data_IF_397137270909
#
_entry.id   IF_397137270909
#
_cell.length_a   1.000
_cell.length_b   1.000
_cell.length_c   1.000
_cell.angle_alpha   90.00
_cell.angle_beta   90.00
_cell.angle_gamma   90.00
#
_symmetry.space_group_name_H-M   'P 1'
#
loop_
_entity.id
_entity.type
_entity.pdbx_description
1 polymer ?
#
# COMPACT_ATOMS: atom_id res chain seq x y z
N UNK A 1 5.71 -42.19 17.03
CA UNK A 1 4.80 -41.18 16.53
C UNK A 1 3.94 -40.34 17.24
N UNK A 2 3.56 -40.69 17.95
CA UNK A 2 2.50 -39.85 18.77
C UNK A 2 3.08 -38.44 19.69
N UNK A 3 4.30 -38.74 20.09
CA UNK A 3 5.17 -37.95 21.04
C UNK A 3 5.95 -36.52 19.93
N UNK A 4 6.46 -37.39 18.68
CA UNK A 4 6.67 -36.37 18.13
C UNK A 4 5.64 -35.47 16.99
N UNK A 5 4.70 -35.94 16.92
CA UNK A 5 3.25 -35.14 16.65
C UNK A 5 2.57 -34.04 17.63
N UNK A 6 3.33 -34.55 18.70
CA UNK A 6 2.46 -33.70 19.74
C UNK A 6 3.76 -32.40 19.97
N UNK A 7 4.75 -33.45 19.61
CA UNK A 7 6.12 -32.26 19.64
C UNK A 7 5.99 -31.09 18.72
N UNK A 8 5.64 -31.86 17.43
CA UNK A 8 5.61 -31.05 15.80
C UNK A 8 4.35 -29.49 16.36
N UNK A 9 3.21 -30.30 16.55
CA UNK A 9 2.04 -29.45 17.45
C UNK A 9 2.47 -28.00 18.07
N UNK A 10 3.29 -28.80 19.06
CA UNK A 10 3.64 -27.85 20.12
C UNK A 10 4.37 -26.32 19.90
N UNK A 11 5.34 -26.83 18.82
CA UNK A 11 6.17 -25.76 18.39
C UNK A 11 5.65 -24.80 16.61
N UNK A 12 4.26 -25.34 16.29
CA UNK A 12 3.77 -25.10 15.56
C UNK A 12 3.55 -23.20 15.72
N UNK A 13 3.23 -23.01 16.81
CA UNK A 13 3.18 -21.23 17.29
C UNK A 13 4.84 -21.10 16.79
N UNK A 14 5.89 -21.39 16.86
CA UNK A 14 7.07 -20.84 17.24
C UNK A 14 7.93 -21.03 15.64
N UNK A 15 7.13 -21.60 14.71
CA UNK A 15 7.09 -21.86 13.64
C UNK A 15 6.73 -20.69 12.74
N UNK A 16 5.80 -19.94 13.25
CA UNK A 16 4.73 -18.98 12.89
C UNK A 16 5.41 -18.10 13.31
N UNK A 17 6.17 -18.00 14.10
CA UNK A 17 6.69 -16.42 14.54
C UNK A 17 7.97 -16.39 14.09
N UNK A 18 9.03 -17.46 13.91
CA UNK A 18 9.49 -17.42 12.68
C UNK A 18 9.98 -17.15 11.82
N UNK A 19 8.52 -17.76 10.93
CA UNK A 19 8.45 -17.29 9.40
C UNK A 19 7.91 -15.53 9.43
N UNK A 20 7.31 -15.27 10.56
CA UNK A 20 6.92 -13.42 10.63
C UNK A 20 8.36 -12.56 10.86
N UNK A 21 9.17 -12.98 11.63
CA UNK A 21 10.56 -12.76 11.67
C UNK A 21 11.44 -12.59 10.53
N UNK A 22 10.91 -13.63 9.88
CA UNK A 22 12.14 -13.83 8.25
C UNK A 22 11.15 -13.50 7.36
N UNK A 23 10.48 -13.01 6.99
CA UNK A 23 9.26 -12.23 5.94
C UNK A 23 9.96 -10.55 6.49
N UNK A 24 9.29 -10.02 7.68
CA UNK A 24 9.98 -8.91 8.63
C UNK A 24 10.96 -8.69 7.74
N UNK A 25 12.50 -9.32 8.07
CA UNK A 25 13.76 -9.41 7.99
C UNK A 25 14.14 -8.98 6.34
N UNK A 26 13.51 -10.01 5.85
CA UNK A 26 14.08 -10.06 4.14
C UNK A 26 13.25 -9.22 3.36
N UNK A 27 11.67 -8.44 4.30
CA UNK A 27 11.53 -6.83 3.01
C UNK A 27 11.78 -6.44 3.84
N UNK A 28 12.98 -5.83 5.09
CA UNK A 28 13.35 -4.58 5.28
C UNK A 28 14.91 -4.61 4.38
N UNK A 29 15.72 -6.02 4.14
CA UNK A 29 16.53 -6.53 3.18
C UNK A 29 16.04 -6.00 2.11
N UNK A 30 15.54 -6.41 1.51
CA UNK A 30 14.73 -6.18 0.08
C UNK A 30 14.46 -4.55 -0.04
N UNK A 31 14.02 -4.02 0.72
CA UNK A 31 14.05 -2.50 0.93
C UNK A 31 15.54 -1.59 0.38
N UNK A 32 16.43 -2.62 1.43
CA UNK A 32 17.00 -1.59 1.91
C UNK A 32 18.93 -1.88 0.66
N UNK A 33 18.57 -2.92 -0.12
CA UNK A 33 19.30 -3.07 -1.55
C UNK A 33 19.23 -2.77 -2.90
N UNK A 34 17.42 -2.51 -3.11
CA UNK A 34 16.90 -1.87 -4.20
C UNK A 34 16.63 -0.86 -4.02
N UNK A 35 16.94 0.27 -2.98
CA UNK A 35 17.11 1.90 -2.62
C UNK A 35 15.82 1.86 -2.91
N UNK A 36 14.65 1.59 -3.43
CA UNK A 36 13.58 2.00 -4.29
C UNK A 36 13.29 3.34 -3.19
N UNK A 37 14.44 4.20 -2.93
CA UNK A 37 13.97 5.73 -2.75
C UNK A 37 13.43 6.60 -4.29
N UNK A 38 12.16 6.19 -4.26
CA UNK A 38 11.01 7.03 -5.19
C UNK A 38 11.48 8.19 -4.51
N UNK A 39 11.29 9.02 -5.82
CA UNK A 39 10.93 10.79 -5.64
C UNK A 39 10.46 11.55 -4.99
N UNK A 40 8.81 10.72 -4.59
CA UNK A 40 8.08 10.82 -3.38
C UNK A 40 8.15 10.73 -2.28
N UNK A 41 9.30 10.02 -1.85
CA UNK A 41 10.01 10.02 -0.58
C UNK A 41 11.21 10.93 0.13
N UNK A 42 11.95 11.28 -1.38
CA UNK A 42 13.23 12.47 -0.77
C UNK A 42 12.53 13.42 -1.10
N UNK A 43 11.10 13.86 -1.92
CA UNK A 43 10.27 15.49 -1.33
C UNK A 43 9.73 15.26 -0.63
N UNK A 44 9.13 14.53 0.13
CA UNK A 44 8.30 14.28 1.25
C UNK A 44 9.60 14.49 2.76
N UNK A 45 10.35 14.32 2.59
CA UNK A 45 11.76 14.21 3.47
C UNK A 45 11.99 15.50 3.68
N UNK A 46 12.66 15.86 2.18
CA UNK A 46 12.54 17.20 2.20
C UNK A 46 12.06 18.15 2.75
N UNK A 47 10.89 18.53 2.54
CA UNK A 47 9.86 19.42 2.95
C UNK A 47 9.82 19.26 4.46
N UNK A 48 9.61 17.38 5.31
CA UNK A 48 9.43 17.30 6.23
C UNK A 48 11.12 18.06 6.82
N UNK A 49 11.84 17.63 6.58
CA UNK A 49 13.40 18.57 7.05
C UNK A 49 12.72 20.36 7.03
N UNK A 50 12.42 20.92 5.98
CA UNK A 50 11.87 22.22 6.13
C UNK A 50 11.17 22.53 7.16
N UNK A 51 9.96 21.84 7.20
CA UNK A 51 8.97 21.81 8.39
C UNK A 51 9.32 21.99 9.65
N UNK A 52 10.37 21.08 10.17
CA UNK A 52 11.08 20.94 11.15
C UNK A 52 11.66 21.81 11.50
N UNK A 53 12.53 22.31 10.72
CA UNK A 53 13.39 23.63 10.84
C UNK A 53 12.75 25.59 11.06
N UNK A 54 11.17 25.13 10.78
CA UNK A 54 10.12 26.21 11.37
C UNK A 54 9.71 26.71 9.84
N UNK A 55 10.31 26.36 8.87
CA UNK A 55 9.63 27.13 7.16
C UNK A 55 8.96 26.86 7.05
N UNK A 56 7.91 25.40 7.05
CA UNK A 56 6.51 24.89 6.60
C UNK A 56 7.19 24.02 5.67
N UNK A 57 6.34 23.24 5.14
CA UNK A 57 6.02 22.59 4.18
C UNK A 57 6.70 22.48 2.71
N UNK A 58 7.60 22.87 2.51
CA UNK A 58 8.80 23.06 1.50
C UNK A 58 9.44 22.64 0.71
N UNK A 59 9.69 22.80 -0.24
CA UNK A 59 11.43 22.31 -0.77
C UNK A 59 12.43 23.63 -0.93
N UNK A 60 13.09 23.22 -0.76
CA UNK A 60 13.90 24.95 -1.49
C UNK A 60 14.20 24.56 -2.75
N UNK A 61 13.86 25.42 -3.64
CA UNK A 61 14.19 25.37 -5.47
C UNK A 61 14.77 26.37 -5.70
N UNK A 62 15.57 26.48 -6.84
CA UNK A 62 16.55 27.65 -7.21
C UNK A 62 15.71 28.68 -8.13
N UNK A 63 15.95 29.83 -8.10
CA UNK A 63 14.88 30.71 -8.59
C UNK A 63 15.87 30.77 -9.80
N UNK A 64 14.60 31.11 -10.54
CA UNK A 64 14.82 30.72 -12.54
C UNK A 64 15.05 32.23 -12.53
N UNK A 65 15.26 33.19 -11.96
CA UNK A 65 15.67 34.56 -12.53
C UNK A 65 16.95 34.85 -11.95
N UNK A 66 17.41 34.30 -10.94
CA UNK A 66 19.07 34.05 -10.26
C UNK A 66 19.18 32.96 -9.86
N UNK A 67 19.81 31.88 -10.42
CA UNK A 67 20.52 30.37 -9.50
C UNK A 67 21.31 30.37 -8.34
N UNK A 68 21.83 31.73 -8.10
CA UNK A 68 22.78 31.79 -6.65
C UNK A 68 21.74 31.76 -5.31
N UNK A 69 20.37 31.98 -6.24
CA UNK A 69 18.95 32.38 -5.06
C UNK A 69 18.47 31.02 -4.65
N UNK A 70 17.92 30.99 -3.33
CA UNK A 70 17.37 29.14 -3.43
C UNK A 70 15.59 30.27 -2.61
N UNK A 71 14.62 29.80 -2.98
CA UNK A 71 13.29 30.05 -2.20
C UNK A 71 12.65 28.75 -1.78
N UNK A 72 11.81 29.31 -0.86
CA UNK A 72 11.16 28.03 -0.24
C UNK A 72 9.77 27.40 -1.11
N UNK A 73 9.85 26.46 -1.90
CA UNK A 73 8.49 26.63 -2.68
C UNK A 73 7.62 25.50 -1.75
N UNK A 74 6.06 25.95 -1.65
CA UNK A 74 5.33 24.87 -0.64
C UNK A 74 5.25 23.83 -1.89
N UNK A 75 5.09 22.66 -0.96
CA UNK A 75 4.36 21.38 -1.43
C UNK A 75 3.01 21.04 -1.04
N UNK A 76 1.73 21.47 -2.24
CA UNK A 76 0.38 20.48 -2.24
C UNK A 76 0.31 19.44 -2.44
N UNK A 77 1.21 18.40 -3.14
CA UNK A 77 0.79 17.34 -3.77
C UNK A 77 1.27 16.06 -3.13
N UNK A 78 1.89 16.83 -1.93
CA UNK A 78 1.97 15.35 -0.64
C UNK A 78 1.59 15.82 0.75
N UNK A 79 0.30 15.21 2.05
CA UNK A 79 -0.02 15.39 2.79
C UNK A 79 1.47 15.34 3.65
N UNK A 80 1.55 16.30 5.22
CA UNK A 80 2.76 16.40 5.85
C UNK A 80 2.51 15.10 6.93
N UNK A 81 1.74 14.90 6.94
CA UNK A 81 1.23 13.54 7.95
C UNK A 81 2.67 12.44 7.70
N UNK A 82 3.35 12.14 6.69
CA UNK A 82 4.45 10.93 6.69
C UNK A 82 5.48 11.41 7.59
N UNK A 83 5.92 12.74 7.33
CA UNK A 83 6.72 13.76 7.89
C UNK A 83 6.80 13.49 9.05
N UNK A 84 5.47 14.02 9.89
CA UNK A 84 5.01 14.37 11.41
C UNK A 84 5.39 12.93 11.72
N UNK A 85 5.47 11.68 11.05
CA UNK A 85 5.35 10.38 12.06
C UNK A 85 7.09 9.82 11.60
N UNK A 86 7.76 10.58 10.63
CA UNK A 86 9.25 10.70 10.43
C UNK A 86 10.12 11.34 11.84
N UNK A 87 9.83 12.72 11.52
CA UNK A 87 10.46 13.41 13.05
C UNK A 87 10.78 13.21 14.12
N UNK A 88 10.11 11.77 15.37
CA UNK A 88 10.01 11.41 16.43
C UNK A 88 11.42 10.61 16.09
N UNK A 89 11.59 9.83 15.09
CA UNK A 89 12.55 8.75 14.61
C UNK A 89 14.04 9.77 14.44
N UNK A 90 13.64 10.67 13.55
CA UNK A 90 15.04 11.51 13.14
C UNK A 90 15.16 12.41 14.93
N UNK A 91 14.57 13.12 15.80
CA UNK A 91 15.11 13.30 16.91
C UNK A 91 15.79 12.38 17.41
N UNK A 92 15.65 11.12 17.47
CA UNK A 92 16.15 9.66 18.21
C UNK A 92 17.85 9.39 17.16
N UNK A 93 17.39 9.49 16.14
CA UNK A 93 18.80 8.97 15.10
C UNK A 93 19.60 10.13 14.30
N UNK A 94 18.96 11.35 14.74
CA UNK A 94 19.91 12.21 13.72
C UNK A 94 20.65 12.70 12.27
N UNK A 95 19.16 11.27 11.53
CA UNK A 95 19.07 10.83 10.48
C UNK A 95 18.25 10.97 9.62
N UNK A 96 18.17 11.84 8.71
CA UNK A 96 16.59 11.34 8.14
C UNK A 96 16.09 9.99 7.28
N UNK A 97 17.45 9.71 6.74
CA UNK A 97 17.75 8.70 6.08
C UNK A 97 17.29 7.46 7.06
N UNK A 98 17.62 7.40 7.90
CA UNK A 98 17.79 6.05 9.30
C UNK A 98 16.59 6.62 9.68
N UNK A 99 15.97 7.44 9.97
CA UNK A 99 14.53 7.82 10.32
C UNK A 99 13.62 7.32 9.32
N UNK A 100 13.82 7.70 8.12
CA UNK A 100 12.56 7.18 7.16
C UNK A 100 12.68 5.66 6.69
N UNK A 101 14.02 4.93 7.40
CA UNK A 101 14.33 3.95 7.24
C UNK A 101 13.73 2.90 8.46
N UNK A 102 13.48 3.38 9.52
CA UNK A 102 13.05 2.96 10.68
C UNK A 102 11.29 2.86 10.84
N UNK A 103 11.35 3.99 10.17
CA UNK A 103 9.84 3.98 10.14
C UNK A 103 9.15 2.72 9.27
N UNK A 104 9.92 2.69 7.88
CA UNK A 104 9.45 1.72 6.84
C UNK A 104 9.49 0.01 7.55
N UNK A 105 10.42 -0.25 8.31
CA UNK A 105 11.01 -1.23 8.93
C UNK A 105 9.65 -1.49 9.90
N UNK A 106 8.88 -0.17 10.84
CA UNK A 106 8.11 0.02 12.38
C UNK A 106 6.55 -0.94 11.41
N UNK A 107 6.52 0.25 10.33
CA UNK A 107 5.23 0.23 9.26
C UNK A 107 5.04 -1.54 9.12
N UNK A 108 6.48 -2.01 8.31
CA UNK A 108 6.28 -3.28 7.74
C UNK A 108 5.85 -4.42 8.70
N UNK A 109 6.37 -4.40 10.52
CA UNK A 109 6.56 -5.18 11.50
C UNK A 109 5.14 -4.74 11.82
N UNK A 110 4.16 -3.65 11.91
CA UNK A 110 3.16 -3.38 12.31
C UNK A 110 1.88 -4.09 11.49
N UNK A 111 2.38 -3.84 10.04
CA UNK A 111 1.43 -4.99 8.21
C UNK A 111 1.17 -6.18 8.82
N UNK A 112 2.49 -6.73 9.03
CA UNK A 112 2.91 -8.42 9.50
C UNK A 112 1.95 -8.62 10.36
N UNK A 113 1.99 -8.19 12.07
CA UNK A 113 0.96 -8.03 13.09
C UNK A 113 -0.48 -7.83 12.89
N UNK A 114 -0.79 -6.52 11.96
CA UNK A 114 -1.97 -6.83 11.75
C UNK A 114 -2.43 -8.25 10.75
N UNK A 115 -1.85 -8.70 10.17
CA UNK A 115 -2.35 -9.46 8.71
C UNK A 115 -2.16 -11.16 9.70
N UNK A 116 -1.05 -11.10 10.82
CA UNK A 116 -1.62 -12.16 11.80
C UNK A 116 -2.66 -12.43 12.11
N UNK A 117 -2.58 -11.35 13.13
CA UNK A 117 -4.20 -11.09 13.82
C UNK A 117 -4.95 -11.35 12.99
N UNK A 118 -5.37 -10.51 11.95
CA UNK A 118 -6.56 -10.86 10.89
C UNK A 118 -6.86 -12.34 10.26
N UNK A 119 -5.80 -13.12 10.31
CA UNK A 119 -5.56 -14.45 10.23
C UNK A 119 -5.64 -15.08 11.16
N UNK A 120 -5.32 -15.09 12.41
CA UNK A 120 -5.79 -15.79 13.63
C UNK A 120 -7.24 -15.51 13.88
N UNK A 121 -7.87 -14.50 13.77
CA UNK A 121 -9.09 -14.29 13.84
C UNK A 121 -9.97 -15.11 12.76
N UNK A 122 -9.63 -15.59 11.87
CA UNK A 122 -10.27 -16.55 11.03
C UNK A 122 -10.12 -18.38 10.81
N UNK A 123 -9.43 -18.35 12.55
CA UNK A 123 -8.48 -19.48 12.33
C UNK A 123 -9.51 -20.84 13.37
N UNK A 124 -10.52 -20.38 13.21
CA UNK A 124 -11.89 -21.47 14.13
C UNK A 124 -11.59 -22.73 13.48
N UNK A 125 -10.63 -23.48 12.66
CA UNK A 125 -10.67 -24.78 12.10
C UNK A 125 -9.50 -24.73 10.64
N UNK A 126 -8.82 -23.99 10.30
CA UNK A 126 -7.77 -24.11 9.50
C UNK A 126 -6.46 -24.42 9.19
N UNK A 127 -6.02 -25.37 8.77
CA UNK A 127 -4.62 -25.58 8.48
C UNK A 127 -3.60 -24.19 8.54
N UNK A 128 -2.46 -24.48 9.01
CA UNK A 128 -1.27 -23.58 9.31
C UNK A 128 -0.46 -23.07 8.13
N UNK A 129 -0.49 -23.96 7.29
CA UNK A 129 0.43 -24.33 5.70
C UNK A 129 0.09 -23.41 4.85
N UNK A 130 -1.20 -22.81 4.76
CA UNK A 130 -1.54 -22.03 3.89
C UNK A 130 -1.38 -20.30 4.29
N UNK A 131 -0.82 -20.38 5.18
CA UNK A 131 -0.08 -18.93 6.55
C UNK A 131 1.57 -19.01 6.34
N UNK A 132 2.00 -20.37 6.45
CA UNK A 132 3.28 -20.43 6.27
C UNK A 132 3.59 -20.10 5.10
N UNK A 133 3.28 -20.66 3.69
CA UNK A 133 3.26 -20.41 2.83
C UNK A 133 2.96 -18.82 1.64
N UNK A 134 1.69 -18.01 2.57
CA UNK A 134 1.94 -16.53 2.65
C UNK A 134 3.11 -15.58 3.01
N UNK A 135 3.56 -16.33 4.44
CA UNK A 135 5.05 -15.29 4.88
C UNK A 135 6.03 -15.40 4.54
N UNK A 136 6.27 -17.07 3.50
CA UNK A 136 7.01 -17.02 2.68
C UNK A 136 6.97 -16.37 1.58
N UNK A 137 6.11 -16.29 1.04
CA UNK A 137 5.59 -15.37 0.07
C UNK A 137 5.80 -13.90 0.39
N UNK A 138 5.05 -13.51 1.03
CA UNK A 138 5.52 -12.06 1.66
C UNK A 138 6.92 -11.51 1.78
N UNK A 139 7.42 -12.70 2.74
CA UNK A 139 9.24 -12.45 2.84
C UNK A 139 10.12 -12.61 1.66
N UNK A 140 10.12 -13.04 0.43
CA UNK A 140 10.32 -13.36 -0.93
C UNK A 140 9.81 -12.70 -2.11
N UNK A 141 8.48 -12.57 -1.94
CA UNK A 141 8.08 -11.69 -2.93
C UNK A 141 8.28 -10.15 -3.23
N UNK A 142 8.95 -9.56 -4.62
CA UNK A 142 8.99 -8.14 -4.61
C UNK A 142 6.88 -7.71 -4.82
N UNK A 143 6.25 -8.65 -5.63
CA UNK A 143 4.93 -8.15 -5.28
C UNK A 143 3.85 -8.35 -3.85
N UNK A 144 3.05 -7.37 -3.60
CA UNK A 144 2.49 -6.21 -3.93
C UNK A 144 3.46 -5.38 -3.70
N UNK A 145 4.53 -5.22 -2.62
CA UNK A 145 5.26 -4.38 -1.83
C UNK A 145 6.14 -3.25 -2.65
N UNK A 146 6.11 -3.56 -3.90
CA UNK A 146 7.48 -2.88 -4.81
C UNK A 146 6.70 -1.90 -5.87
N UNK A 147 5.28 -1.71 -5.81
CA UNK A 147 4.75 -0.67 -6.15
C UNK A 147 4.48 -0.10 -4.68
N UNK A 148 4.82 0.48 -3.72
CA UNK A 148 4.01 0.65 -2.48
C UNK A 148 5.64 2.13 -2.07
N UNK A 149 5.65 3.29 -1.92
CA UNK A 149 6.63 4.26 -1.68
C UNK A 149 5.89 4.16 -0.45
N UNK A 150 7.28 4.83 0.90
CA UNK A 150 6.92 4.84 2.28
C UNK A 150 5.79 5.08 3.41
N UNK A 151 5.05 6.22 2.23
CA UNK A 151 4.01 7.01 3.11
C UNK A 151 2.84 5.86 2.42
N UNK A 152 2.92 5.16 1.67
CA UNK A 152 1.39 3.71 1.17
C UNK A 152 1.85 2.69 2.09
N UNK A 153 3.31 1.80 2.05
CA UNK A 153 3.25 1.37 3.20
C UNK A 153 2.26 2.11 4.56
N UNK A 154 2.97 2.81 5.44
CA UNK A 154 2.11 3.05 6.03
C UNK A 154 0.45 3.46 6.36
N UNK A 155 -0.04 3.76 5.11
CA UNK A 155 -1.44 4.34 4.60
C UNK A 155 -2.04 2.65 4.70
N UNK A 156 -1.57 1.48 3.54
CA UNK A 156 -1.95 0.52 3.84
C UNK A 156 -1.69 -0.46 5.33
N UNK A 157 -0.79 0.06 6.35
CA UNK A 157 -0.93 -0.73 7.78
C UNK A 157 -2.29 -0.19 8.23
N UNK A 158 -2.22 1.12 8.11
CA UNK A 158 -3.50 2.13 8.48
C UNK A 158 -4.64 1.15 8.36
N UNK A 159 -4.92 0.65 6.85
CA UNK A 159 -5.87 -0.31 6.44
C UNK A 159 -6.16 -1.32 7.03
N UNK A 160 -4.77 -2.30 6.84
CA UNK A 160 -4.88 -3.26 7.92
C UNK A 160 -5.00 -3.16 9.07
N UNK A 161 -5.06 -2.42 10.12
CA UNK A 161 -5.42 -2.15 11.38
C UNK A 161 -7.05 -1.98 11.55
N UNK A 162 -6.98 -1.02 10.48
CA UNK A 162 -8.82 -0.68 10.53
C UNK A 162 -9.82 -1.72 10.21
N UNK A 163 -8.84 -2.50 9.41
CA UNK A 163 -10.23 -4.04 9.39
C UNK A 163 -9.50 -4.86 10.40
N UNK A 164 -8.39 -5.27 11.47
CA UNK A 164 -8.51 -5.48 12.33
C UNK A 164 -9.59 -5.07 13.35
N UNK A 165 -9.47 -4.11 13.60
CA UNK A 165 -10.43 -3.16 14.43
C UNK A 165 -11.90 -4.16 14.66
N UNK A 166 -12.24 -3.47 12.94
CA UNK A 166 -13.81 -4.21 12.61
C UNK A 166 -13.82 -5.47 12.97
N UNK A 167 -13.03 -6.16 12.49
CA UNK A 167 -12.92 -7.75 12.85
C UNK A 167 -13.17 -8.51 14.05
N UNK A 168 -12.35 -7.75 15.18
CA UNK A 168 -12.37 -7.39 16.64
C UNK A 168 -13.61 -7.06 17.06
N UNK A 169 -14.59 -5.73 16.65
CA UNK A 169 -15.55 -5.52 17.17
C UNK A 169 -16.81 -6.40 17.45
N UNK A 170 -17.17 -7.07 18.70
CA UNK A 170 -17.64 -7.67 19.36
C UNK A 170 -18.96 -7.81 19.10
N UNK A 171 -19.91 -8.84 19.66
CA UNK A 171 -21.33 -8.73 19.14
C UNK A 171 -22.05 -7.72 20.07
N UNK A 172 -21.46 -7.26 20.87
CA UNK A 172 -22.48 -6.19 21.49
C UNK A 172 -21.95 -5.19 21.16
N UNK A 173 -23.31 -4.01 20.87
CA UNK A 173 -23.38 -2.58 19.85
C UNK A 173 -22.60 -1.79 20.45
N UNK A 174 -22.36 -1.65 21.77
CA UNK A 174 -21.14 -0.62 22.33
C UNK A 174 -19.63 -1.38 21.92
N UNK A 175 -19.12 -2.32 21.54
CA UNK A 175 -17.94 -2.72 21.16
C UNK A 175 -18.27 -2.90 19.86
N UNK A 176 -19.04 -2.72 18.56
CA UNK A 176 -19.54 -2.14 17.62
C UNK A 176 -19.21 -1.04 16.88
N UNK A 177 -19.51 -0.08 18.18
CA UNK A 177 -19.26 1.47 17.77
C UNK A 177 -18.02 1.53 17.95
N UNK A 178 -16.97 1.10 19.18
CA UNK A 178 -15.86 1.56 19.76
C UNK A 178 -14.70 1.08 18.26
N UNK A 179 -15.51 0.07 18.14
CA UNK A 179 -14.49 -0.75 16.65
C UNK A 179 -14.72 0.10 15.81
N UNK A 180 -16.14 0.49 15.34
CA UNK A 180 -16.09 1.13 14.40
C UNK A 180 -15.74 2.37 14.18
N UNK A 181 -15.18 3.23 15.30
CA UNK A 181 -15.13 4.55 15.99
C UNK A 181 -13.16 4.37 15.58
N UNK A 182 -12.79 3.05 16.26
CA UNK A 182 -11.23 3.02 16.47
C UNK A 182 -11.11 3.01 14.94
N UNK A 183 -11.75 1.94 13.88
CA UNK A 183 -11.09 2.16 12.21
C UNK A 183 -11.21 3.17 11.57
N UNK A 184 -12.16 4.37 11.94
CA UNK A 184 -12.20 5.35 11.53
C UNK A 184 -11.03 6.18 11.96
N UNK A 185 -10.66 6.42 12.95
CA UNK A 185 -9.43 7.10 13.41
C UNK A 185 -8.18 6.24 12.56
N UNK A 186 -8.03 5.13 12.50
CA UNK A 186 -6.81 4.62 12.39
C UNK A 186 -7.15 4.65 10.59
N UNK A 187 -7.95 4.73 9.79
CA UNK A 187 -8.26 5.16 8.79
C UNK A 187 -8.02 7.03 8.56
N UNK A 188 -8.47 7.47 9.05
CA UNK A 188 -8.07 9.33 9.45
C UNK A 188 -6.57 9.14 8.94
N UNK A 189 -5.75 9.08 10.16
CA UNK A 189 -4.40 8.61 10.10
C UNK A 189 -4.02 7.91 8.80
N UNK A 190 -4.38 6.89 8.17
CA UNK A 190 -3.87 6.67 7.26
C UNK A 190 -4.35 7.62 5.72
N UNK A 191 -4.54 8.58 5.77
CA UNK A 191 -4.97 9.48 5.20
C UNK A 191 -4.39 10.84 5.04
N UNK A 192 -3.72 11.30 6.42
CA UNK A 192 -3.24 12.08 6.77
C UNK A 192 -1.73 12.09 5.98
N UNK A 193 -1.87 10.55 6.05
CA UNK A 193 -0.16 10.31 5.38
C UNK A 193 0.24 9.97 4.49
N UNK A 194 -0.96 10.34 3.18
CA UNK A 194 -0.05 9.66 1.86
C UNK A 194 -1.55 10.09 1.07
N UNK A 195 -2.63 9.64 1.15
CA UNK A 195 -3.90 9.57 0.47
C UNK A 195 -4.94 10.07 1.16
N UNK A 196 -5.13 11.36 1.23
CA UNK A 196 -5.73 12.22 1.69
C UNK A 196 -7.38 12.17 1.42
N UNK A 197 -7.89 11.23 0.66
CA UNK A 197 -9.39 10.53 0.27
C UNK A 197 -9.38 9.19 -0.05
N UNK A 198 -8.19 8.02 0.10
CA UNK A 198 -8.37 6.76 -0.73
C UNK A 198 -9.08 6.18 0.70
N UNK A 199 -8.30 6.43 1.78
CA UNK A 199 -8.72 5.31 3.17
C UNK A 199 -10.12 5.94 3.78
N UNK A 200 -10.72 6.84 3.75
CA UNK A 200 -11.85 7.38 4.15
C UNK A 200 -12.81 6.84 2.97
N UNK A 201 -12.43 6.90 1.55
CA UNK A 201 -13.54 6.37 0.79
C UNK A 201 -14.22 4.99 1.00
N UNK A 202 -12.98 4.09 1.74
CA UNK A 202 -13.17 2.75 2.21
C UNK A 202 -14.20 2.80 3.38
N UNK A 203 -14.70 3.66 3.78
CA UNK A 203 -15.60 3.61 4.99
C UNK A 203 -16.80 2.91 4.94
N UNK A 204 -17.58 3.27 3.76
CA UNK A 204 -18.85 2.76 3.58
C UNK A 204 -18.30 1.12 2.76
N UNK A 205 -17.16 0.92 2.46
CA UNK A 205 -17.06 -0.70 2.36
C UNK A 205 -16.94 -1.61 3.52
N UNK A 206 -16.29 -0.73 4.60
CA UNK A 206 -16.10 -1.09 5.82
C UNK A 206 -17.47 -1.04 6.67
N UNK A 207 -18.60 -0.31 6.84
CA UNK A 207 -19.94 -0.34 7.44
C UNK A 207 -20.58 -1.33 6.34
N UNK A 208 -20.87 -1.07 5.40
CA UNK A 208 -21.51 -2.33 4.48
C UNK A 208 -21.43 -3.53 4.80
N UNK A 209 -20.12 -4.36 5.23
CA UNK A 209 -19.55 -5.28 5.29
C UNK A 209 -20.27 -5.99 6.63
N UNK A 210 -20.65 -5.11 7.57
CA UNK A 210 -22.01 -5.33 8.61
C UNK A 210 -22.76 -6.27 7.84
N UNK A 211 -23.74 -7.06 8.96
CA UNK A 211 -24.94 -7.85 8.88
C UNK A 211 -26.22 -7.19 9.25
N UNK A 212 -27.15 -7.58 8.18
CA UNK A 212 -28.33 -6.84 7.93
C UNK A 212 -29.27 -6.48 8.98
N UNK A 213 -29.46 -7.52 10.06
CA UNK A 213 -30.19 -7.64 11.20
C UNK A 213 -29.59 -6.34 12.22
N UNK A 214 -28.81 -5.61 12.14
CA UNK A 214 -27.89 -4.74 12.76
C UNK A 214 -28.28 -3.46 12.60
N UNK A 215 -29.01 -3.21 11.22
CA UNK A 215 -29.17 -1.72 10.50
C UNK A 215 -29.66 -0.99 11.60
N UNK A 216 -30.99 -0.60 12.50
CA UNK A 216 -31.11 0.76 13.27
C UNK A 216 -29.73 1.38 13.93
N UNK A 217 -28.34 -0.22 14.34
CA UNK A 217 -26.72 0.61 14.71
C UNK A 217 -26.32 1.13 13.89
N UNK A 218 -26.50 0.74 12.91
CA UNK A 218 -25.87 0.63 11.39
C UNK A 218 -25.52 2.23 11.09
N UNK A 219 -27.24 2.71 11.34
CA UNK A 219 -27.61 4.11 10.92
C UNK A 219 -26.74 4.87 12.01
N UNK A 220 -26.39 5.25 12.74
CA UNK A 220 -25.37 5.38 14.00
C UNK A 220 -24.26 5.75 14.01
N UNK A 221 -23.88 4.39 13.53
CA UNK A 221 -22.71 4.20 13.24
C UNK A 221 -22.23 4.90 11.85
N UNK A 222 -22.56 4.93 11.13
CA UNK A 222 -22.94 5.29 9.90
C UNK A 222 -22.89 6.69 9.71
N UNK A 223 -23.81 7.50 10.53
CA UNK A 223 -23.59 8.59 10.90
C UNK A 223 -22.18 9.23 11.74
N UNK A 224 -22.26 8.68 12.64
CA UNK A 224 -20.55 9.35 13.54
C UNK A 224 -19.72 8.75 12.34
N UNK A 225 -19.33 8.02 11.30
CA UNK A 225 -18.54 7.83 10.56
C UNK A 225 -18.65 8.74 9.60
N UNK A 226 -19.70 9.35 8.82
CA UNK A 226 -19.84 10.02 8.25
C UNK A 226 -19.66 11.35 8.41
N UNK A 227 -19.59 11.68 9.53
CA UNK A 227 -19.10 13.03 10.79
C UNK A 227 -17.97 12.72 11.01
N UNK A 228 -17.15 11.87 11.43
CA UNK A 228 -15.67 11.87 11.26
C UNK A 228 -15.25 12.12 10.30
N UNK A 229 -15.52 11.24 9.07
CA UNK A 229 -14.83 11.52 7.72
C UNK A 229 -15.02 12.00 6.93
N UNK A 230 -16.11 13.08 7.35
CA UNK A 230 -16.63 14.75 6.80
C UNK A 230 -15.66 15.89 7.17
N UNK A 231 -15.40 15.60 9.08
CA UNK A 231 -14.65 16.33 9.60
C UNK A 231 -13.16 16.38 9.42
N UNK A 232 -12.55 14.97 8.72
CA UNK A 232 -11.28 14.88 8.44
C UNK A 232 -11.01 15.00 7.04
N UNK A 233 -12.48 15.04 5.56
CA UNK A 233 -12.30 15.55 4.33
C UNK A 233 -11.99 16.68 4.65
N UNK A 234 -13.14 17.89 5.53
CA UNK A 234 -12.60 19.06 5.75
C UNK A 234 -11.79 19.65 6.18
N UNK A 235 -10.86 19.18 7.09
CA UNK A 235 -9.60 19.38 7.44
C UNK A 235 -8.83 19.24 6.46
N UNK A 236 -8.69 18.24 5.65
CA UNK A 236 -8.09 17.86 4.54
C UNK A 236 -8.54 19.11 3.17
N UNK A 237 -9.37 19.52 3.03
CA UNK A 237 -10.14 20.55 2.04
C UNK A 237 -9.34 21.86 2.35
N UNK A 238 -9.92 22.20 3.69
CA UNK A 238 -9.08 23.62 4.58
C UNK A 238 -7.48 23.64 4.81
N UNK A 239 -6.60 22.16 4.65
CA UNK A 239 -5.46 22.16 4.40
C UNK A 239 -5.32 22.62 3.03
N UNK A 240 -5.76 22.00 2.16
CA UNK A 240 -5.60 22.32 0.27
C UNK A 240 -5.82 24.04 0.29
N UNK A 241 -6.96 24.22 1.44
CA UNK A 241 -7.24 26.06 0.75
C UNK A 241 -6.43 26.62 1.02
N UNK A 242 -5.74 26.58 2.05
CA UNK A 242 -4.44 27.52 2.44
C UNK A 242 -3.14 27.07 1.80
N UNK A 243 -3.05 26.45 0.58
CA UNK A 243 -2.39 26.34 -0.11
C UNK A 243 -2.73 26.82 -1.72
N UNK A 244 -3.86 27.03 -1.91
CA UNK A 244 -4.72 27.83 -2.84
C UNK A 244 -3.64 28.62 -3.50
N UNK A 245 -2.76 29.92 -2.62
CA UNK A 245 -2.40 31.21 -3.29
C UNK A 245 -0.93 30.75 -3.87
N UNK A 246 -0.46 29.47 -3.83
CA UNK A 246 1.10 28.69 -4.72
C UNK A 246 0.09 27.61 -5.46
N UNK A 247 -0.60 27.75 -6.17
CA UNK A 247 -1.02 26.61 -7.37
C UNK A 247 -1.40 27.52 -8.05
N UNK A 248 -0.53 27.16 -9.79
CA UNK A 248 -1.16 28.33 -10.82
C UNK A 248 -2.30 27.98 -10.92
N UNK A 249 -3.04 28.75 -11.48
CA UNK A 249 -4.40 28.61 -11.82
C UNK A 249 -5.21 27.96 -13.02
N UNK A 250 -4.20 26.97 -13.34
CA UNK A 250 -4.75 26.00 -14.32
C UNK A 250 -5.86 25.46 -14.36
N UNK A 251 -6.49 26.38 -15.43
CA UNK A 251 -7.88 25.36 -16.05
C UNK A 251 -7.82 23.89 -16.39
N UNK A 252 -7.75 23.28 -15.34
CA UNK A 252 -8.12 21.06 -15.95
C UNK A 252 -8.85 21.70 -16.36
N UNK A 253 -8.68 21.12 -18.00
CA UNK A 253 -9.56 21.01 -18.81
C UNK A 253 -10.85 19.90 -18.49
N UNK A 254 -12.00 20.45 -18.38
CA UNK A 254 -13.00 19.25 -17.81
C UNK A 254 -13.40 18.70 -19.16
N UNK A 255 -14.05 17.59 -19.21
CA UNK A 255 -14.13 16.58 -19.97
C UNK A 255 -14.44 15.04 -19.88
N UNK A 256 -14.57 13.86 -20.80
CA UNK A 256 -14.85 13.13 -20.23
C UNK A 256 -14.03 12.30 -21.53
N UNK A 257 -13.26 11.53 -20.65
CA UNK A 257 -12.01 10.41 -21.06
C UNK A 257 -12.33 9.08 -20.82
N UNK A 258 -13.01 9.09 -21.93
CA UNK A 258 -13.36 7.23 -21.83
C UNK A 258 -12.39 6.13 -22.20
N UNK A 259 -11.27 6.40 -23.04
CA UNK A 259 -10.16 5.85 -23.67
C UNK A 259 -9.45 5.48 -22.45
N UNK A 260 -9.48 6.63 -21.51
CA UNK A 260 -8.31 6.27 -20.09
C UNK A 260 -8.98 5.22 -19.73
N UNK A 261 -9.98 4.46 -19.38
CA UNK A 261 -10.25 3.04 -19.41
C UNK A 261 -9.73 1.50 -19.76
N UNK A 262 -9.10 2.46 -20.84
CA UNK A 262 -8.60 1.05 -21.53
C UNK A 262 -7.43 0.75 -20.89
N UNK A 263 -6.17 1.75 -20.43
CA UNK A 263 -5.38 1.66 -19.63
C UNK A 263 -5.68 1.02 -18.45
N UNK A 264 -6.44 0.68 -17.59
CA UNK A 264 -6.55 -0.08 -16.52
C UNK A 264 -5.26 -0.89 -16.35
N UNK A 265 -5.06 -0.98 -14.84
CA UNK A 265 -3.91 -1.70 -14.31
C UNK A 265 -4.71 -3.11 -14.21
N UNK A 266 -3.63 -4.16 -14.84
CA UNK A 266 -4.06 -5.51 -14.43
C UNK A 266 -3.43 -5.89 -13.10
N UNK A 267 -4.15 -5.46 -12.31
CA UNK A 267 -3.86 -5.56 -10.97
C UNK A 267 -4.17 -7.19 -10.01
N UNK A 268 -5.23 -7.61 -10.39
CA UNK A 268 -5.24 -8.67 -9.49
C UNK A 268 -3.85 -9.64 -9.83
N UNK A 269 -3.15 -9.68 -11.18
CA UNK A 269 -2.00 -10.61 -11.53
C UNK A 269 -0.89 -9.98 -10.80
N UNK A 270 -0.75 -8.97 -10.33
CA UNK A 270 0.13 -7.86 -9.70
C UNK A 270 -0.26 -8.23 -8.03
N UNK A 271 -1.13 -9.06 -7.52
CA UNK A 271 -1.33 -8.72 -6.32
C UNK A 271 -0.31 -10.60 -6.25
N UNK A 272 0.34 -11.11 -6.90
CA UNK A 272 1.16 -12.43 -6.91
C UNK A 272 2.63 -12.28 -7.72
N UNK A 273 2.48 -11.41 -8.44
CA UNK A 273 3.40 -11.62 -9.80
C UNK A 273 4.39 -9.78 -9.52
N UNK A 274 5.65 -9.34 -9.30
CA UNK A 274 6.02 -8.56 -10.25
C UNK A 274 6.37 -8.48 -11.36
N UNK A 275 5.71 -7.19 -12.17
CA UNK A 275 5.84 -7.01 -13.58
C UNK A 275 6.94 -6.43 -13.99
N UNK A 276 7.69 -5.58 -12.69
CA UNK A 276 8.68 -4.70 -13.38
C UNK A 276 10.14 -5.51 -14.51
N UNK A 277 10.37 -6.37 -14.41
CA UNK A 277 11.07 -7.07 -15.50
C UNK A 277 10.51 -6.44 -17.12
N UNK A 278 9.30 -7.13 -17.50
CA UNK A 278 8.91 -6.50 -19.22
C UNK A 278 8.76 -5.26 -18.90
N UNK A 279 8.55 -3.86 -18.21
CA UNK A 279 8.36 -2.95 -18.03
C UNK A 279 10.25 -2.12 -18.35
N UNK A 280 11.52 -3.21 -18.07
CA UNK A 280 12.37 -2.57 -17.90
C UNK A 280 13.02 -3.05 -19.32
N UNK A 281 12.67 -4.54 -19.71
CA UNK A 281 12.95 -5.01 -20.97
C UNK A 281 11.86 -3.81 -22.16
N UNK A 282 10.88 -3.10 -21.84
CA UNK A 282 10.57 -2.46 -22.98
C UNK A 282 11.19 -0.97 -22.71
N UNK A 283 11.76 -0.59 -21.56
CA UNK A 283 12.73 0.66 -21.56
C UNK A 283 14.01 0.22 -22.35
N UNK A 284 14.39 -0.92 -22.38
CA UNK A 284 15.77 -1.07 -23.24
C UNK A 284 15.98 -1.26 -24.38
N UNK A 285 14.31 -1.31 -24.95
CA UNK A 285 13.88 -1.18 -26.48
C UNK A 285 14.82 -2.31 -27.18
N UNK A 286 15.08 -3.40 -26.52
CA UNK A 286 15.63 -4.43 -27.09
C UNK A 286 13.77 -5.53 -28.08
N UNK A 287 13.10 -5.41 -27.47
CA UNK A 287 12.22 -6.06 -27.91
C UNK A 287 10.53 -4.92 -27.84
N UNK A 288 10.01 -3.92 -28.91
CA UNK A 288 9.04 -2.78 -28.95
C UNK A 288 7.78 -3.52 -28.89
N UNK A 289 7.14 -5.25 -29.49
CA UNK A 289 6.38 -5.28 -29.16
C UNK A 289 6.25 -6.07 -27.60
N UNK A 290 7.14 -6.42 -27.22
CA UNK A 290 7.33 -7.77 -25.84
C UNK A 290 6.40 -7.20 -24.79
N UNK A 291 6.26 -5.99 -24.39
CA UNK A 291 5.73 -5.04 -23.57
C UNK A 291 3.51 -5.26 -23.69
N UNK A 292 3.58 -4.83 -25.40
CA UNK A 292 2.46 -5.35 -25.06
C UNK A 292 1.83 -6.52 -24.94
N UNK A 293 2.53 -7.47 -25.27
CA UNK A 293 2.17 -9.22 -25.02
C UNK A 293 1.75 -9.47 -23.54
N UNK A 294 3.39 -9.28 -22.43
CA UNK A 294 2.65 -9.34 -21.57
C UNK A 294 2.08 -8.56 -20.82
N UNK A 295 1.40 -7.61 -21.40
CA UNK A 295 0.31 -6.28 -20.76
C UNK A 295 -1.21 -7.27 -21.32
N UNK A 296 -0.74 -7.72 -22.37
CA UNK A 296 -2.27 -8.73 -22.98
C UNK A 296 -2.01 -10.29 -21.91
N UNK A 297 -1.39 -11.04 -21.84
CA UNK A 297 -1.00 -11.96 -20.92
C UNK A 297 -1.87 -11.67 -19.41
N UNK A 298 -0.99 -10.81 -19.08
CA UNK A 298 -1.40 -9.62 -17.46
C UNK A 298 -2.93 -9.61 -17.55
N UNK A 299 -3.54 -9.29 -18.46
CA UNK A 299 -4.48 -8.96 -18.42
C UNK A 299 -5.66 -10.48 -18.63
N UNK A 300 -5.48 -11.37 -19.05
CA UNK A 300 -6.17 -12.17 -19.38
C UNK A 300 -5.62 -13.09 -18.40
N UNK A 301 -4.87 -13.13 -17.52
CA UNK A 301 -4.39 -13.53 -16.35
C UNK A 301 -5.28 -12.89 -14.84
N UNK A 302 -5.61 -11.49 -15.15
CA UNK A 302 -6.20 -10.77 -14.17
C UNK A 302 -7.96 -11.09 -14.22
N UNK A 303 -8.16 -11.24 -15.47
CA UNK A 303 -9.43 -11.72 -16.10
C UNK A 303 -10.09 -12.82 -15.44
N UNK A 304 -9.16 -14.13 -15.21
CA UNK A 304 -9.26 -15.21 -14.75
C UNK A 304 -9.23 -15.24 -13.50
N UNK A 305 -8.14 -14.68 -12.74
CA UNK A 305 -8.13 -14.13 -11.26
C UNK A 305 -9.85 -13.70 -10.11
N UNK A 306 -9.93 -13.16 -11.43
CA UNK A 306 -11.05 -11.73 -10.84
C UNK A 306 -12.40 -13.26 -11.20
N UNK A 307 -12.68 -13.42 -12.46
CA UNK A 307 -13.75 -14.70 -12.54
C UNK A 307 -13.52 -16.01 -11.47
N UNK A 308 -12.38 -16.51 -10.84
CA UNK A 308 -12.09 -17.70 -9.55
C UNK A 308 -12.63 -17.01 -8.76
N UNK A 309 -12.19 -15.45 -7.84
CA UNK A 309 -13.07 -14.77 -6.73
C UNK A 309 -14.33 -14.07 -6.85
N UNK A 310 -14.86 -14.05 -8.13
CA UNK A 310 -16.14 -14.54 -8.24
C UNK A 310 -16.98 -15.48 -8.23
N UNK A 311 -16.92 -16.61 -8.39
CA UNK A 311 -16.71 -18.15 -8.52
C UNK A 311 -16.77 -18.16 -7.12
N UNK A 312 -15.70 -18.05 -5.86
CA UNK A 312 -15.62 -18.37 -4.65
C UNK A 312 -16.60 -17.64 -4.30
N UNK A 313 -16.59 -16.30 -4.10
CA UNK A 313 -17.67 -15.25 -3.48
C UNK A 313 -19.19 -15.96 -3.99
N UNK A 314 -19.45 -16.33 -4.88
CA UNK A 314 -20.84 -16.89 -5.23
C UNK A 314 -21.41 -18.20 -4.82
N UNK A 315 -20.33 -18.95 -4.53
CA UNK A 315 -20.09 -20.11 -3.68
C UNK A 315 -20.33 -19.90 -2.46
N UNK A 316 -19.43 -18.95 -1.81
CA UNK A 316 -19.67 -18.98 -0.29
C UNK A 316 -21.51 -18.06 0.27
N UNK A 317 -21.88 -17.40 -0.65
CA UNK A 317 -22.82 -16.78 -0.55
C UNK A 317 -23.85 -17.83 -0.45
N UNK A 318 -23.66 -18.81 -1.28
CA UNK A 318 -25.11 -20.00 -1.81
C UNK A 318 -24.76 -20.92 -0.43
N UNK A 319 -23.85 -21.21 0.37
CA UNK A 319 -23.83 -22.24 1.45
C UNK A 319 -23.82 -21.76 3.06
N UNK A 320 -25.00 -22.40 3.05
CA UNK A 320 -24.94 -21.84 4.59
C UNK A 320 -23.58 -23.13 5.90
N UNK A 321 -23.39 -23.81 4.81
CA UNK A 321 -22.14 -24.64 5.72
C UNK A 321 -20.80 -23.76 5.40
N UNK A 322 -20.37 -22.96 6.00
CA UNK A 322 -19.12 -21.94 6.48
C UNK A 322 -18.95 -20.87 5.08
N UNK A 323 -18.08 -19.72 5.14
CA UNK A 323 -17.57 -19.39 6.33
C UNK A 323 -17.85 -18.55 7.74
N UNK A 324 -17.57 -18.94 8.50
CA UNK A 324 -17.51 -18.08 10.22
C UNK A 324 -17.90 -16.86 9.81
N UNK A 325 -18.73 -15.86 10.91
CA UNK A 325 -19.18 -14.69 10.36
C UNK A 325 -18.11 -14.05 10.15
N UNK A 326 -16.49 -13.91 10.51
CA UNK A 326 -16.14 -13.38 10.22
C UNK A 326 -15.25 -13.13 9.42
N UNK A 327 -15.32 -14.33 8.30
CA UNK A 327 -14.81 -14.43 7.04
C UNK A 327 -15.50 -13.61 6.23
N UNK A 328 -16.87 -14.58 6.12
CA UNK A 328 -17.77 -13.92 5.61
C UNK A 328 -17.80 -12.05 5.57
N UNK A 329 -17.51 -11.62 6.56
CA UNK A 329 -16.88 -10.01 6.75
C UNK A 329 -15.99 -9.93 5.52
N UNK A 330 -14.67 -10.23 5.91
CA UNK A 330 -13.61 -10.07 5.44
C UNK A 330 -14.06 -10.20 3.80
N UNK A 331 -14.41 -11.28 3.68
CA UNK A 331 -15.15 -11.17 1.92
C UNK A 331 -15.87 -10.21 1.36
N UNK A 332 -16.81 -9.82 2.29
CA UNK A 332 -17.62 -8.59 1.59
C UNK A 332 -16.62 -7.76 1.70
N UNK A 333 -16.18 -7.07 2.71
CA UNK A 333 -14.88 -6.16 2.85
C UNK A 333 -14.37 -6.17 1.63
N UNK A 334 -13.61 -7.27 1.30
CA UNK A 334 -12.94 -7.35 -0.14
C UNK A 334 -13.33 -6.92 -1.00
N UNK A 335 -14.44 -7.16 -1.58
CA UNK A 335 -14.99 -6.88 -3.17
C UNK A 335 -15.85 -5.63 -2.72
N UNK A 336 -16.58 -5.01 -1.55
CA UNK A 336 -16.73 -3.40 -1.47
C UNK A 336 -15.52 -2.17 -1.56
N UNK A 337 -14.25 -2.79 -1.07
CA UNK A 337 -12.98 -2.42 -1.33
C UNK A 337 -12.84 -2.45 -2.43
N UNK A 338 -12.67 -3.48 -3.27
CA UNK A 338 -12.07 -3.55 -4.77
C UNK A 338 -13.77 -2.63 -5.74
N UNK A 339 -14.64 -2.56 -5.79
CA UNK A 339 -15.69 -1.84 -6.26
C UNK A 339 -15.46 -0.52 -6.22
N UNK A 340 -15.04 0.01 -5.00
CA UNK A 340 -14.92 1.35 -4.65
C UNK A 340 -13.75 1.61 -5.20
N UNK A 341 -12.55 1.31 -5.13
CA UNK A 341 -11.63 1.56 -5.68
C UNK A 341 -11.51 1.54 -6.97
N UNK A 342 -11.82 0.58 -7.72
CA UNK A 342 -12.33 1.01 -9.24
C UNK A 342 -12.92 1.92 -9.64
N UNK A 343 -14.37 2.36 -8.86
CA UNK A 343 -15.51 3.77 -8.98
C UNK A 343 -14.63 4.12 -9.18
N UNK A 344 -13.85 4.68 -7.98
CA UNK A 344 -13.24 5.68 -7.64
C UNK A 344 -12.09 6.37 -9.25
N UNK A 345 -11.24 5.57 -9.05
CA UNK A 345 -10.23 5.80 -10.05
C UNK A 345 -11.00 5.90 -11.46
N UNK A 346 -11.81 4.71 -11.98
CA UNK A 346 -12.31 5.42 -13.08
C UNK A 346 -13.13 6.15 -13.03
N UNK A 347 -13.65 6.71 -12.11
CA UNK A 347 -14.38 8.17 -12.23
C UNK A 347 -13.34 9.24 -12.10
N UNK A 348 -12.22 9.01 -11.46
CA UNK A 348 -10.98 10.11 -11.49
C UNK A 348 -10.23 10.37 -13.02
N UNK A 349 -10.23 8.91 -13.26
CA UNK A 349 -9.53 8.75 -14.85
C UNK A 349 -10.43 9.09 -15.86
N UNK A 350 -11.62 9.35 -16.07
CA UNK A 350 -12.58 9.57 -16.39
C UNK A 350 -12.80 11.52 -16.98
N UNK A 351 -12.70 11.88 -15.55
CA UNK A 351 -12.57 13.55 -15.15
C UNK A 351 -11.42 13.88 -15.21
N UNK A 352 -10.61 13.65 -15.14
CA UNK A 352 -9.26 14.18 -14.88
C UNK A 352 -8.39 14.02 -16.69
N UNK A 353 -8.00 15.22 -17.20
CA UNK A 353 -7.31 15.26 -18.42
C UNK A 353 -5.60 14.25 -17.92
N UNK A 354 -5.40 13.21 -19.22
CA UNK A 354 -4.16 12.95 -19.20
C UNK A 354 -3.02 13.72 -18.84
N UNK A 355 -2.04 12.98 -17.88
CA UNK A 355 -0.78 13.72 -17.38
C UNK A 355 0.01 13.49 -18.22
N UNK A 356 1.56 13.98 -18.77
CA UNK A 356 2.40 13.60 -19.41
C UNK A 356 3.75 13.34 -18.46
N UNK A 357 3.54 11.77 -17.86
CA UNK A 357 4.51 11.84 -17.25
C UNK A 357 5.80 11.55 -18.64
N UNK A 358 7.23 12.12 -17.92
CA UNK A 358 8.29 12.27 -18.92
C UNK A 358 8.27 11.16 -19.60
N UNK A 359 8.16 9.61 -19.07
CA UNK A 359 8.74 8.20 -19.31
C UNK A 359 7.57 7.61 -20.12
N UNK A 360 6.15 7.80 -20.10
CA UNK A 360 5.44 7.24 -20.85
C UNK A 360 4.54 7.78 -21.88
N UNK A 361 4.64 9.54 -21.49
CA UNK A 361 3.97 10.32 -22.48
C UNK A 361 2.29 10.15 -22.03
N UNK A 362 1.84 9.60 -21.25
CA UNK A 362 0.47 9.16 -20.72
C UNK A 362 0.45 8.53 -19.70
N UNK A 363 -0.48 9.24 -19.16
CA UNK A 363 -0.56 8.74 -17.21
C UNK A 363 -2.21 9.07 -16.88
N UNK A 364 -2.92 8.26 -16.30
CA UNK A 364 -4.17 8.67 -15.68
C UNK A 364 -4.35 7.35 -14.25
N UNK A 365 -5.19 7.52 -13.50
CA UNK A 365 -5.69 7.15 -12.42
C UNK A 365 -5.38 5.55 -12.16
N UNK A 366 -6.07 5.24 -13.07
CA UNK A 366 -6.20 3.65 -13.34
C UNK A 366 -4.95 2.47 -13.85
N UNK A 367 -4.65 3.53 -14.45
CA UNK A 367 -3.05 2.56 -15.17
C UNK A 367 -2.02 2.62 -13.34
N UNK A 368 -1.97 3.23 -12.51
CA UNK A 368 -1.19 3.25 -10.78
C UNK A 368 -1.61 2.08 -10.60
N UNK A 369 -0.86 1.38 -10.27
CA UNK A 369 -0.82 -0.08 -9.58
C UNK A 369 -1.06 0.38 -7.92
N UNK A 370 -0.31 1.93 -7.63
CA UNK A 370 0.34 1.95 -6.15
C UNK A 370 -1.42 2.22 -5.22
N UNK A 371 -2.57 2.45 -6.54
CA UNK A 371 -3.40 3.04 -5.66
C UNK A 371 -4.61 1.52 -5.44
N UNK A 372 -4.14 0.33 -5.65
CA UNK A 372 -4.97 -0.73 -5.97
C UNK A 372 -4.35 -1.62 -4.46
N UNK A 373 -3.43 -0.58 -3.72
CA UNK A 373 -2.21 -1.87 -2.67
C UNK A 373 -3.60 -2.49 -1.61
N UNK A 374 -4.86 -2.14 -1.27
CA UNK A 374 -5.92 -2.39 -0.49
C UNK A 374 -6.25 -3.61 -0.39
N UNK A 375 -6.57 -3.43 -1.86
CA UNK A 375 -7.26 -4.61 -2.95
C UNK A 375 -5.91 -5.83 -3.26
N UNK A 376 -5.08 -5.24 -3.54
CA UNK A 376 -3.27 -6.37 -3.87
C UNK A 376 -3.32 -7.24 -2.50
N UNK A 377 -3.28 -6.39 -1.52
CA UNK A 377 -3.06 -6.99 0.09
C UNK A 377 -4.32 -8.25 0.54
N UNK A 378 -5.80 -7.29 0.00
CA UNK A 378 -6.42 -8.19 0.79
C UNK A 378 -6.75 -9.53 -0.73
N UNK A 379 -6.77 -9.55 -2.19
CA UNK A 379 -6.41 -10.51 -2.75
C UNK A 379 -5.24 -11.51 -2.23
N UNK A 380 -4.38 -11.44 -2.39
CA UNK A 380 -3.57 -12.19 -1.73
C UNK A 380 -3.44 -13.04 -0.51
N UNK A 381 -4.26 -11.99 0.49
CA UNK A 381 -4.68 -12.43 1.71
C UNK A 381 -5.64 -13.80 2.01
N UNK A 382 -6.48 -13.73 0.85
CA UNK A 382 -8.03 -14.32 0.16
C UNK A 382 -7.11 -15.58 -0.10
N UNK A 383 -6.65 -15.42 -0.86
CA UNK A 383 -6.32 -16.51 -2.06
C UNK A 383 -5.80 -17.80 -1.20
N UNK A 384 -4.61 -16.93 -0.30
CA UNK A 384 -3.79 -18.11 0.93
C UNK A 384 -4.91 -18.37 2.04
N UNK A 385 -5.54 -17.76 2.26
CA UNK A 385 -6.79 -18.24 3.24
C UNK A 385 -7.62 -19.34 2.67
N UNK A 386 -8.04 -18.98 1.63
CA UNK A 386 -8.86 -20.10 0.72
C UNK A 386 -8.35 -21.52 0.75
N UNK A 387 -7.01 -21.13 0.37
CA UNK A 387 -6.24 -23.00 -0.20
C UNK A 387 -6.73 -23.65 0.79
N UNK A 388 -6.22 -23.36 2.34
CA UNK A 388 -6.74 -23.79 3.25
C UNK A 388 -8.46 -24.17 4.23
N UNK A 389 -9.19 -23.73 2.81
CA UNK A 389 -10.99 -24.43 3.30
C UNK A 389 -10.86 -25.73 2.71
N UNK A 390 -12.05 -26.02 3.43
CA UNK A 390 -12.76 -27.54 2.84
C UNK A 390 -13.86 -26.91 1.64
N UNK A 391 -13.25 -26.53 0.10
CA UNK A 391 -13.77 -26.55 -0.83
C UNK A 391 -14.19 -27.93 -1.24
N UNK A 392 -14.61 -27.82 -2.96
CA UNK A 392 -14.81 -29.08 -3.77
C UNK A 392 -12.98 -29.29 -3.51
N UNK A 393 -13.05 -30.89 -3.98
CA UNK A 393 -11.63 -31.45 -3.80
C UNK A 393 -10.58 -30.71 -4.72
N UNK A 394 -11.75 -30.72 -6.59
CA UNK A 394 -10.58 -30.17 -7.56
C UNK A 394 -10.71 -28.90 -7.45
N UNK A 395 -11.21 -27.94 -6.87
CA UNK A 395 -11.17 -26.69 -6.59
C UNK A 395 -10.21 -26.44 -5.40
N UNK A 396 -9.98 -27.05 -4.39
CA UNK A 396 -9.65 -27.02 -3.55
C UNK A 396 -7.64 -27.66 -3.65
N UNK A 397 -7.82 -28.66 -4.60
CA UNK A 397 -6.22 -29.08 -4.86
C UNK A 397 -5.68 -28.10 -6.15
N UNK A 398 -6.93 -27.44 -7.10
CA UNK A 398 -6.43 -26.68 -7.81
C UNK A 398 -5.53 -24.97 -7.15
N UNK A 399 -6.46 -24.65 -6.30
CA UNK A 399 -5.83 -23.67 -5.58
C UNK A 399 -4.73 -23.43 -4.30
N UNK A 400 -4.86 -24.94 -4.02
CA UNK A 400 -3.25 -25.28 -3.24
C UNK A 400 -2.16 -25.04 -4.48
N UNK A 401 -2.20 -25.76 -5.93
CA UNK A 401 -1.28 -26.21 -6.79
C UNK A 401 -1.06 -24.68 -7.24
N UNK A 402 -2.05 -23.58 -7.27
CA UNK A 402 -1.40 -22.83 -7.36
C UNK A 402 -1.27 -21.68 -6.52
N UNK A 403 -1.44 -21.71 -5.37
CA UNK A 403 -0.47 -21.07 -3.84
C UNK A 403 1.16 -21.35 -3.78
N UNK A 404 0.96 -22.49 -4.24
CA UNK A 404 2.34 -23.49 -3.72
C UNK A 404 3.26 -22.89 -5.27
N UNK A 405 2.83 -23.06 -6.44
CA UNK A 405 3.15 -22.52 -7.60
C UNK A 405 3.56 -20.93 -7.52
N UNK A 406 3.10 -19.98 -7.28
CA UNK A 406 3.03 -18.25 -6.73
C UNK A 406 3.90 -18.32 -5.51
N UNK A 407 4.04 -19.32 -4.41
CA UNK A 407 5.03 -19.17 -3.42
C UNK A 407 6.58 -19.72 -3.82
N UNK A 408 6.50 -20.62 -5.13
CA UNK A 408 7.75 -21.35 -5.06
C UNK A 408 8.08 -20.05 -6.19
N UNK A 409 7.82 -19.78 -6.92
CA UNK A 409 8.55 -18.63 -8.45
C UNK A 409 8.74 -17.51 -7.13
N UNK A 410 7.93 -16.58 -6.78
CA UNK A 410 8.28 -15.66 -5.87
C UNK A 410 9.41 -16.39 -4.94
N UNK A 411 9.43 -17.07 -4.06
CA UNK A 411 10.69 -17.54 -3.76
C UNK A 411 11.95 -17.71 -4.67
N UNK A 412 11.78 -18.89 -5.59
CA UNK A 412 13.13 -18.94 -6.12
C UNK A 412 13.54 -17.44 -7.13
N UNK A 413 12.60 -16.52 -7.55
CA UNK A 413 12.47 -14.94 -7.53
C UNK A 413 13.56 -14.44 -7.02
N UNK A 414 13.35 -14.28 -5.42
CA UNK A 414 13.53 -13.42 -4.58
C UNK A 414 14.99 -14.44 -4.16
N UNK A 415 15.04 -14.96 -4.08
CA UNK A 415 16.46 -15.87 -3.83
C UNK A 415 17.85 -15.20 -5.04
N UNK A 416 17.34 -15.72 -6.50
CA UNK A 416 17.93 -15.10 -7.69
C UNK A 416 17.99 -14.05 -7.39
N UNK A 417 17.37 -13.04 -7.04
CA UNK A 417 17.66 -11.48 -7.14
C UNK A 417 18.69 -11.10 -6.04
N UNK A 418 18.50 -11.91 -4.99
CA UNK A 418 19.89 -11.86 -3.94
C UNK A 418 20.83 -12.21 -4.27
N UNK A 419 20.39 -13.57 -4.84
CA UNK A 419 22.02 -14.21 -5.18
C UNK A 419 22.83 -13.56 -6.16
N UNK A 420 22.18 -12.77 -7.23
CA UNK A 420 22.51 -11.54 -8.19
C UNK A 420 23.67 -10.54 -7.07
N UNK A 421 22.45 -10.32 -6.27
CA UNK A 421 23.04 -8.82 -5.01
C UNK A 421 24.31 -9.04 -4.38
N UNK A 422 24.13 -10.42 -3.84
CA UNK A 422 25.66 -10.17 -3.25
C UNK A 422 26.85 -11.28 -4.01
N UNK A 423 26.93 -11.73 -5.27
CA UNK A 423 27.62 -12.24 -5.77
C UNK A 423 28.41 -10.73 -6.63
N UNK A 424 27.26 -9.73 -6.84
CA UNK A 424 27.73 -8.35 -7.39
C UNK A 424 27.75 -8.75 -9.10
N UNK A 425 27.11 -9.53 -9.25
CA UNK A 425 26.34 -9.89 -10.32
C UNK A 425 25.72 -8.51 -10.73
N UNK A 426 25.94 -7.28 -11.47
CA UNK A 426 24.91 -6.35 -11.83
C UNK A 426 24.16 -6.55 -12.43
N UNK A 427 22.90 -7.40 -11.79
CA UNK A 427 21.48 -7.29 -12.13
C UNK A 427 20.94 -6.17 -12.30
N UNK A 428 20.76 -5.41 -13.86
CA UNK A 428 20.43 -4.97 -13.92
C UNK A 428 19.72 -3.42 -12.81
N UNK A 429 20.65 -2.68 -12.33
CA UNK A 429 20.14 -1.61 -11.88
C UNK A 429 20.75 -0.35 -12.95
N UNK A 430 19.23 -0.14 -13.57
CA UNK A 430 19.76 1.04 -14.60
C UNK A 430 18.61 2.17 -13.88
N UNK A 431 18.18 1.99 -12.52
CA UNK A 431 17.88 2.93 -11.97
C UNK A 431 19.08 3.82 -11.30
N UNK A 432 19.81 2.87 -10.26
CA UNK A 432 20.65 3.37 -9.31
C UNK A 432 21.67 3.73 -9.52
N UNK A 433 22.19 4.30 -10.70
CA UNK A 433 23.02 5.17 -11.07
C UNK A 433 22.86 6.26 -12.16
N UNK A 434 21.22 6.69 -11.99
CA UNK A 434 21.20 8.29 -12.15
C UNK A 434 21.37 9.42 -10.99
N UNK A 435 22.18 10.00 -11.22
CA UNK A 435 22.74 10.89 -10.28
C UNK A 435 21.71 12.07 -9.63
N UNK A 436 21.42 11.59 -7.94
CA UNK A 436 20.16 11.65 -7.04
C UNK A 436 20.97 12.03 -5.85
N UNK A 437 22.39 12.17 -5.12
CA UNK A 437 22.59 12.40 -3.85
C UNK A 437 22.33 13.61 -4.22
N UNK A 438 22.52 14.61 -4.77
CA UNK A 438 23.10 16.23 -4.89
C UNK A 438 21.66 16.88 -4.39
N UNK A 439 20.92 16.77 -3.99
CA UNK A 439 19.67 17.32 -3.27
C UNK A 439 19.66 17.26 -1.57
N UNK A 440 20.13 15.62 -1.19
CA UNK A 440 20.11 15.70 0.46
C UNK A 440 21.49 15.95 0.39
N UNK A 441 22.51 15.44 -0.25
CA UNK A 441 24.21 16.06 -0.04
C UNK A 441 24.31 17.76 0.17
N UNK A 442 23.59 18.69 -0.73
CA UNK A 442 23.10 19.72 -0.44
C UNK A 442 22.06 20.48 0.92
N UNK A 443 21.13 19.64 1.20
CA UNK A 443 20.67 19.50 2.43
C UNK A 443 21.32 18.98 3.62
N UNK A 444 22.63 18.12 3.82
CA UNK A 444 22.95 17.99 4.52
C UNK A 444 24.41 18.43 4.71
N UNK A 445 24.87 19.31 3.63
CA UNK A 445 26.49 20.34 3.70
C UNK A 445 25.12 21.75 4.17
N UNK A 446 24.55 22.53 3.75
CA UNK A 446 23.71 23.62 4.57
C UNK A 446 23.31 23.19 6.17
N UNK A 447 23.14 22.04 6.67
CA UNK A 447 23.15 21.45 8.13
C UNK A 447 24.34 21.83 9.29
N UNK A 448 25.63 21.84 8.03
CA UNK A 448 27.18 21.75 8.76
C UNK A 448 27.45 23.59 8.60
N UNK A 449 26.85 24.31 7.80
CA UNK A 449 26.90 25.44 7.89
C UNK A 449 26.22 26.62 8.48
N UNK A 450 25.64 25.85 9.66
CA UNK A 450 24.36 26.11 11.22
C UNK A 450 23.52 27.47 10.37
N UNK A 451 22.64 27.75 11.42
CA UNK A 451 21.53 28.87 11.23
C UNK A 451 21.99 29.93 10.72
N UNK A 452 21.25 29.70 9.34
CA UNK A 452 22.06 31.57 8.54
C UNK A 452 21.56 32.29 9.44
N UNK A 453 22.02 33.45 9.87
CA UNK A 453 20.93 34.65 10.79
C UNK A 453 20.44 35.24 9.51
N UNK A 454 19.13 34.92 9.13
CA UNK A 454 18.41 36.33 8.13
C UNK A 454 18.25 37.79 9.27
N UNK A 455 19.64 38.56 8.18
CA UNK A 455 19.45 39.79 8.41
C UNK A 455 18.20 40.35 8.45
N UNK A 456 17.15 40.63 9.71
CA UNK A 456 15.90 41.42 9.27
C UNK A 456 16.41 42.26 8.96
N UNK A 457 15.76 42.89 7.18
CA UNK A 457 15.86 44.36 6.94
C UNK A 457 14.52 44.75 7.93
N UNK A 458 14.58 45.59 8.72
CA UNK A 458 13.70 46.68 9.11
C UNK A 458 13.51 47.50 7.83
N UNK A 459 11.66 47.80 7.60
CA UNK A 459 11.25 48.88 6.92
C UNK A 459 11.81 50.20 7.55
#
# INVERSE_FOLDING_TARGET
MHVLLSFLRRYRMVGIYALLLLAWILRIEHRYHYRNWFLDTEVQLAATAQWWKGYGFTVPEASTEDLSQTHDQPISVFMPGYGWLVIPFFELLDDWFQAAWFAYALAMALMLVATHLIWRQQRLRQDEWPYAAYLIFVGFSPAPWHYLTDAGQWSLTAFAWAVLALLYAGPSVRSRQVGTLLAVAILATGAVIRYAYLPYLLLPALLWSLPRHQWPERRRSLVVALVAGGLGMLSLWLWRVQQLPYLPGEEVPEGWFFHHLLHLDPFPIKAFIYYGIPHELAMARVAAWLPGVFQAIAWVASLFLLGIGLSLWFHWRRRDRFPGPQRRRLLRLSGYTLLLILAMLSYLSLRSPPQDWNWTGFWTYVMETRYFAPVLWLIGLIAFLSAGDKLRPTVQRGLRGVVIAVTLVNLGFGLYQRGALYLGEGVGQPFARTNLPGLMEIAAERQREGPVRVMTYQN
#
